data_IF_221052277511
#
_entry.id   IF_221052277511
#
_cell.length_a   1.000
_cell.length_b   1.000
_cell.length_c   1.000
_cell.angle_alpha   90.00
_cell.angle_beta   90.00
_cell.angle_gamma   90.00
#
_symmetry.space_group_name_H-M   'P 1'
#
loop_
_entity.id
_entity.type
_entity.pdbx_description
1 polymer ?
#
# COMPACT_ATOMS: atom_id res chain seq x y z
N UNK A 1 9.43 28.85 -15.47
CA UNK A 1 9.66 26.66 -15.91
C UNK A 1 10.10 26.64 -14.36
N UNK A 2 9.56 26.34 -13.42
CA UNK A 2 10.48 25.32 -12.60
C UNK A 2 11.29 23.93 -13.03
N UNK A 3 12.30 24.29 -12.98
CA UNK A 3 13.35 23.41 -13.20
C UNK A 3 12.86 22.00 -13.23
N UNK A 4 12.94 21.31 -13.77
CA UNK A 4 12.46 19.68 -13.99
C UNK A 4 13.61 19.12 -12.63
N UNK A 5 13.55 19.26 -11.43
CA UNK A 5 15.26 17.85 -10.73
C UNK A 5 14.34 16.44 -10.94
N UNK A 6 14.85 16.30 -12.04
CA UNK A 6 15.37 14.71 -11.77
C UNK A 6 15.43 13.99 -11.06
N UNK A 7 14.61 13.73 -10.70
CA UNK A 7 14.28 12.15 -9.28
C UNK A 7 15.43 11.29 -9.45
N UNK A 8 16.32 11.74 -8.58
CA UNK A 8 17.19 11.42 -7.57
C UNK A 8 16.88 9.55 -7.44
N UNK A 9 17.22 8.26 -8.32
CA UNK A 9 17.02 6.94 -8.00
C UNK A 9 17.45 6.74 -6.30
N UNK A 10 16.06 6.33 -5.17
CA UNK A 10 16.44 5.86 -4.26
C UNK A 10 16.86 4.75 -4.30
N UNK A 11 18.03 4.85 -3.42
CA UNK A 11 18.76 3.37 -3.19
C UNK A 11 18.09 2.68 -1.80
N UNK A 12 17.68 1.83 -1.81
CA UNK A 12 16.97 1.40 -0.55
C UNK A 12 17.68 0.78 0.27
N UNK A 13 17.49 1.37 1.65
CA UNK A 13 18.71 0.79 2.62
C UNK A 13 18.39 -0.83 3.18
N UNK A 14 18.55 -1.56 3.68
CA UNK A 14 18.64 -2.77 4.36
C UNK A 14 17.15 -2.88 4.92
N UNK A 15 17.36 -1.49 5.79
CA UNK A 15 16.29 -1.55 6.93
C UNK A 15 14.42 -1.63 6.05
N UNK A 16 15.08 -1.23 5.26
CA UNK A 16 13.37 -0.55 3.96
C UNK A 16 13.52 -1.59 3.53
N UNK A 17 14.25 -2.85 2.80
CA UNK A 17 14.15 -3.69 2.13
C UNK A 17 13.60 -4.90 3.58
N UNK A 18 13.71 -4.98 4.57
CA UNK A 18 13.17 -5.66 5.94
C UNK A 18 11.80 -5.40 6.14
N UNK A 19 11.31 -4.29 6.13
CA UNK A 19 10.32 -3.59 6.64
C UNK A 19 9.52 -4.06 5.15
N UNK A 20 9.68 -3.72 4.29
CA UNK A 20 8.81 -3.86 2.65
C UNK A 20 8.68 -5.21 2.72
N UNK A 21 9.57 -6.18 3.35
CA UNK A 21 9.40 -7.60 3.62
C UNK A 21 8.38 -8.02 4.31
N UNK A 22 8.04 -7.33 5.42
CA UNK A 22 7.12 -7.21 6.38
C UNK A 22 5.69 -6.84 6.18
N UNK A 23 5.87 -5.81 5.19
CA UNK A 23 4.65 -5.65 4.46
C UNK A 23 4.24 -6.78 3.31
N UNK A 24 5.40 -7.22 2.43
CA UNK A 24 4.64 -8.55 1.69
C UNK A 24 4.05 -9.50 2.30
N UNK A 25 4.82 -9.93 3.77
CA UNK A 25 3.76 -10.98 4.46
C UNK A 25 2.73 -10.42 4.88
N UNK A 26 2.37 -8.80 5.32
CA UNK A 26 1.03 -9.14 5.65
C UNK A 26 0.02 -8.70 4.04
N UNK A 27 0.62 -8.74 2.86
CA UNK A 27 -0.08 -9.04 1.57
C UNK A 27 -0.16 -10.65 1.12
N UNK A 28 0.53 -11.08 1.72
CA UNK A 28 0.25 -12.91 1.66
C UNK A 28 -1.26 -13.14 2.71
N UNK A 29 -1.27 -12.65 3.68
CA UNK A 29 -2.50 -12.46 4.78
C UNK A 29 -3.60 -12.45 3.69
N UNK A 30 -3.61 -11.11 2.87
CA UNK A 30 -4.95 -10.84 2.09
C UNK A 30 -4.52 -11.27 0.72
N UNK A 31 -3.89 -12.28 0.50
CA UNK A 31 -3.84 -13.00 -0.74
C UNK A 31 -4.71 -14.04 -0.32
N UNK A 32 -4.63 -14.60 0.89
CA UNK A 32 -4.94 -16.00 1.49
C UNK A 32 -6.18 -15.67 1.92
N UNK A 33 -6.68 -14.96 2.53
CA UNK A 33 -8.06 -14.55 1.93
C UNK A 33 -9.29 -14.34 0.93
N UNK A 34 -8.51 -13.89 -0.29
CA UNK A 34 -8.94 -14.46 -1.32
C UNK A 34 -9.25 -12.50 -1.86
N UNK A 35 -8.58 -11.63 -1.34
CA UNK A 35 -8.73 -10.12 -1.27
C UNK A 35 -6.94 -9.40 -2.27
N UNK A 36 -6.88 -8.08 -2.79
CA UNK A 36 -6.15 -7.86 -3.43
C UNK A 36 -4.91 -7.72 -2.85
N UNK A 37 -3.57 -8.27 -2.94
CA UNK A 37 -2.38 -8.68 -1.74
C UNK A 37 -1.71 -7.19 -1.92
N UNK A 38 -2.26 -6.52 -1.33
CA UNK A 38 -1.82 -5.29 -0.73
C UNK A 38 -1.35 -5.02 1.27
N UNK A 39 -0.13 -4.96 1.24
CA UNK A 39 0.36 -5.36 2.77
C UNK A 39 0.81 -3.68 3.10
N UNK A 40 0.70 -3.75 4.45
CA UNK A 40 1.69 -2.03 5.18
C UNK A 40 1.88 -2.33 6.59
N UNK A 41 3.32 -1.60 7.07
CA UNK A 41 3.55 -2.06 8.22
C UNK A 41 4.18 -0.15 8.53
N UNK A 42 3.57 -0.28 10.20
CA UNK A 42 3.66 1.19 10.75
C UNK A 42 5.09 1.06 11.68
N UNK A 43 6.18 1.61 11.04
CA UNK A 43 7.34 1.74 11.93
C UNK A 43 7.49 2.80 12.47
N UNK A 44 8.17 2.97 13.85
CA UNK A 44 8.22 4.41 14.74
C UNK A 44 9.78 3.24 15.45
N UNK A 45 11.05 4.99 15.37
CA UNK A 45 11.97 4.51 16.07
C UNK A 45 12.65 3.14 15.80
N UNK A 46 12.89 2.72 14.28
CA UNK A 46 13.36 1.75 13.60
C UNK A 46 12.35 0.12 14.16
N UNK A 47 11.19 0.23 15.21
CA UNK A 47 10.56 -1.09 14.99
C UNK A 47 8.89 -0.78 14.40
N UNK A 48 8.35 -1.80 14.30
CA UNK A 48 7.13 -2.04 13.63
C UNK A 48 6.28 -2.41 14.60
N UNK A 49 5.25 -0.85 14.87
CA UNK A 49 4.34 -0.81 15.98
C UNK A 49 2.73 -1.53 15.38
N UNK A 50 2.62 -1.49 14.45
CA UNK A 50 1.18 -1.66 13.59
C UNK A 50 1.55 -2.33 12.47
N UNK A 51 0.66 -3.06 12.15
CA UNK A 51 0.38 -4.19 10.85
C UNK A 51 -0.88 -3.82 10.04
N UNK A 52 -1.14 -4.10 8.66
CA UNK A 52 -2.42 -4.07 8.12
C UNK A 52 -2.21 -4.71 6.65
N UNK A 53 -2.98 -5.15 6.28
CA UNK A 53 -3.63 -5.67 4.86
C UNK A 53 -4.57 -5.66 4.42
N UNK A 54 -4.62 -5.60 2.83
CA UNK A 54 -6.38 -5.27 2.46
C UNK A 54 -7.60 -6.30 2.71
N UNK A 55 -8.33 -5.80 3.51
CA UNK A 55 -9.92 -6.72 3.47
C UNK A 55 -10.87 -6.01 3.27
N UNK A 56 -11.26 -5.34 2.24
CA UNK A 56 -12.17 -4.70 2.07
C UNK A 56 -13.51 -5.49 1.69
N UNK A 57 -13.22 -6.83 0.97
CA UNK A 57 -14.61 -7.64 0.96
C UNK A 57 -15.43 -8.51 2.09
N UNK A 58 -14.02 -8.98 2.75
CA UNK A 58 -14.25 -9.81 4.08
C UNK A 58 -14.86 -8.94 4.91
N UNK A 59 -14.80 -7.08 5.10
CA UNK A 59 -15.00 -6.73 6.47
C UNK A 59 -16.45 -5.97 5.63
N UNK A 60 -16.50 -6.21 4.37
CA UNK A 60 -17.54 -5.47 3.78
C UNK A 60 -17.41 -3.40 4.16
N UNK A 61 -16.31 -3.21 4.45
CA UNK A 61 -15.81 -2.19 4.52
C UNK A 61 -14.95 -1.51 3.58
N UNK A 62 -15.67 -0.17 2.66
CA UNK A 62 -14.64 0.00 1.63
C UNK A 62 -13.70 1.08 1.70
N UNK A 63 -13.32 0.88 3.04
CA UNK A 63 -12.24 1.60 3.36
C UNK A 63 -11.04 1.09 4.24
N UNK A 64 -10.74 -0.42 4.20
CA UNK A 64 -10.59 -1.38 4.72
C UNK A 64 -9.30 -1.42 3.98
N UNK A 65 -8.51 -0.58 3.24
CA UNK A 65 -7.29 -1.04 2.91
C UNK A 65 -5.82 -1.26 4.10
N UNK A 66 -4.88 -1.43 3.58
CA UNK A 66 -3.91 -2.31 3.89
C UNK A 66 -2.89 -1.20 4.95
N UNK A 67 -3.19 0.49 4.63
CA UNK A 67 -2.82 1.83 4.57
C UNK A 67 -3.40 1.94 5.86
N UNK A 68 -4.65 2.46 5.69
CA UNK A 68 -6.21 2.63 7.04
C UNK A 68 -5.82 1.87 7.86
N UNK A 69 -6.10 0.29 7.59
CA UNK A 69 -5.79 -0.78 8.70
C UNK A 69 -4.41 -0.56 9.70
N UNK A 70 -3.11 -0.38 8.81
CA UNK A 70 -2.23 -0.41 9.65
C UNK A 70 -1.67 1.19 10.56
N UNK A 71 -3.01 2.40 10.22
CA UNK A 71 -2.59 3.61 10.49
C UNK A 71 -3.76 3.77 11.56
N UNK A 72 -4.66 2.91 11.64
CA UNK A 72 -5.97 2.64 13.27
C UNK A 72 -5.08 1.98 14.02
N UNK A 73 -4.52 1.10 13.56
CA UNK A 73 -3.77 0.21 15.11
C UNK A 73 -2.72 0.52 15.57
N UNK A 74 -1.73 1.57 14.47
CA UNK A 74 -0.86 2.33 15.11
C UNK A 74 -1.33 3.53 15.93
N UNK A 75 -2.33 3.83 15.65
CA UNK A 75 -3.07 5.44 16.31
C UNK A 75 -3.83 5.03 17.56
N UNK A 76 -4.06 3.60 17.27
CA UNK A 76 -4.50 2.90 18.71
C UNK A 76 -3.24 2.28 19.71
N UNK A 77 -2.16 1.99 19.09
CA UNK A 77 -1.49 1.54 19.96
C UNK A 77 -0.68 2.83 20.40
N UNK A 78 -0.35 3.69 20.34
CA UNK A 78 0.21 5.04 20.61
C UNK A 78 -0.83 6.09 21.64
N UNK A 79 -2.45 5.24 21.23
CA UNK A 79 -3.38 6.57 21.81
C UNK A 79 -3.19 8.06 21.29
N UNK A 80 -3.05 8.09 19.95
CA UNK A 80 -2.66 9.02 19.21
C UNK A 80 -3.16 9.69 17.67
N UNK A 81 -3.68 9.90 17.18
CA UNK A 81 -4.18 9.69 16.18
C UNK A 81 -3.10 10.89 15.30
N UNK A 82 -2.29 11.26 15.81
CA UNK A 82 -0.94 11.79 14.93
C UNK A 82 0.18 11.00 15.11
N UNK A 83 1.10 10.63 14.12
CA UNK A 83 2.01 9.63 14.14
C UNK A 83 3.10 10.74 14.15
N UNK A 84 3.74 11.27 14.92
CA UNK A 84 5.06 11.93 14.42
C UNK A 84 6.27 11.14 14.68
N UNK A 85 6.77 11.16 13.47
CA UNK A 85 8.15 10.53 13.75
C UNK A 85 7.66 8.54 13.00
N UNK A 86 6.84 8.72 13.01
CA UNK A 86 6.10 7.23 12.09
C UNK A 86 6.26 7.37 10.59
N UNK A 87 6.86 6.04 10.09
CA UNK A 87 6.79 6.14 9.02
C UNK A 87 6.05 4.71 8.13
N UNK A 88 5.38 4.69 7.56
CA UNK A 88 4.67 3.73 6.50
C UNK A 88 5.50 2.85 5.42
N UNK A 89 5.36 1.45 5.41
CA UNK A 89 5.73 0.70 4.39
C UNK A 89 4.36 0.06 3.54
N UNK A 90 4.44 0.25 2.24
CA UNK A 90 3.50 -0.32 1.80
C UNK A 90 3.50 -1.32 0.67
N UNK A 91 3.19 -1.72 -0.24
CA UNK A 91 3.32 -3.01 -1.51
C UNK A 91 3.36 -2.54 -2.54
N UNK A 92 1.55 -1.51 -2.31
CA UNK A 92 1.40 -0.46 -3.62
C UNK A 92 1.62 0.54 -3.33
N UNK A 93 1.82 1.74 -4.33
CA UNK A 93 1.57 2.90 -4.59
C UNK A 93 0.25 2.90 -4.03
N UNK A 94 -0.05 4.18 -2.89
CA UNK A 94 -1.48 4.44 -2.07
C UNK A 94 -2.57 5.41 -3.17
N UNK A 95 -3.35 5.17 -3.10
CA UNK A 95 -4.45 5.88 -3.92
C UNK A 95 -4.72 7.00 -3.30
N UNK A 96 -5.70 7.93 -3.62
CA UNK A 96 -5.80 9.09 -2.53
C UNK A 96 -6.31 9.44 -1.70
N UNK A 97 -6.89 8.26 -1.52
CA UNK A 97 -7.79 7.92 0.18
C UNK A 97 -6.62 8.01 1.35
N UNK A 98 -5.43 6.42 0.76
CA UNK A 98 -5.03 6.19 1.83
C UNK A 98 -3.78 7.77 2.14
N UNK A 99 -3.46 7.83 0.71
CA UNK A 99 -2.49 9.16 0.88
C UNK A 99 -2.80 10.88 1.76
N UNK A 100 -4.70 10.89 1.35
CA UNK A 100 -4.96 12.15 3.05
C UNK A 100 -4.94 11.23 3.84
N UNK A 101 -5.01 10.25 4.30
CA UNK A 101 -5.16 9.68 5.47
C UNK A 101 -3.77 9.50 5.99
N UNK A 102 -2.78 9.14 5.35
CA UNK A 102 -1.22 9.50 5.56
C UNK A 102 -0.81 10.71 6.34
N UNK A 103 -1.39 11.78 5.37
CA UNK A 103 -0.78 13.18 5.50
C UNK A 103 -1.63 13.96 7.10
N UNK A 104 -3.17 13.19 6.94
CA UNK A 104 -3.89 13.58 8.46
C UNK A 104 -3.30 13.29 9.86
N UNK A 105 -2.59 12.07 10.03
CA UNK A 105 -2.17 11.04 11.02
C UNK A 105 -0.37 11.69 10.61
N UNK A 106 -0.02 12.80 9.81
CA UNK A 106 1.16 13.16 10.48
C UNK A 106 2.68 12.49 9.68
N UNK A 107 2.31 11.67 9.30
CA UNK A 107 3.42 10.58 9.17
C UNK A 107 4.72 11.23 8.88
N UNK A 108 5.89 11.07 8.79
CA UNK A 108 6.87 11.57 8.61
C UNK A 108 7.71 11.51 7.11
N UNK A 109 7.10 9.89 6.84
CA UNK A 109 7.54 9.05 5.88
C UNK A 109 6.91 7.87 5.19
N UNK A 110 6.03 7.92 3.72
CA UNK A 110 5.56 6.72 3.16
C UNK A 110 6.94 6.20 2.32
N UNK A 111 7.26 4.51 2.60
CA UNK A 111 7.31 3.98 1.11
C UNK A 111 6.75 2.85 0.73
N UNK A 112 6.93 2.88 -0.66
CA UNK A 112 5.79 1.80 -1.12
C UNK A 112 7.06 1.00 -2.24
N UNK A 113 6.08 -0.16 -2.39
CA UNK A 113 6.66 -0.94 -3.30
C UNK A 113 6.65 -0.77 -4.67
N UNK A 114 5.46 -1.42 -5.66
CA UNK A 114 5.09 -1.14 -7.26
C UNK A 114 4.21 0.08 -6.85
N UNK A 115 4.75 0.70 -8.23
CA UNK A 115 4.12 1.81 -8.66
C UNK A 115 2.18 1.24 -9.00
N UNK A 116 1.15 2.21 -8.87
CA UNK A 116 -0.05 1.80 -9.40
C UNK A 116 -0.57 3.03 -9.87
N UNK A 117 0.18 2.24 -12.07
CA UNK A 117 -0.37 3.06 -13.09
C UNK A 117 -2.25 3.62 -13.05
N UNK A 118 -2.96 3.14 -12.16
CA UNK A 118 -4.47 3.02 -12.38
C UNK A 118 -4.78 4.12 -11.22
N UNK A 119 -4.51 4.10 -10.37
CA UNK A 119 -5.24 5.00 -8.65
C UNK A 119 -4.11 5.08 -7.89
N UNK A 120 -2.84 5.15 -8.22
CA UNK A 120 -1.96 5.79 -7.79
C UNK A 120 -1.44 7.58 -7.55
N UNK A 121 -1.37 7.79 -5.91
CA UNK A 121 -1.52 9.39 -5.63
C UNK A 121 -0.15 9.69 -5.32
N UNK A 122 1.04 9.17 -5.58
CA UNK A 122 2.39 9.02 -5.10
C UNK A 122 3.03 9.40 -6.69
N UNK A 123 2.59 9.97 -7.82
CA UNK A 123 3.06 10.32 -8.56
C UNK A 123 2.57 9.62 -10.22
N UNK A 124 2.21 8.23 -9.50
CA UNK A 124 1.46 7.55 -11.07
C UNK A 124 0.44 8.47 -11.82
N UNK A 125 -0.91 8.77 -11.26
CA UNK A 125 -2.17 9.34 -11.43
C UNK A 125 -2.47 10.89 -11.40
N UNK A 126 -2.22 11.02 -9.71
CA UNK A 126 -2.21 12.46 -9.25
C UNK A 126 -0.71 12.51 -8.39
N UNK A 127 -0.13 13.60 -8.17
CA UNK A 127 0.67 13.41 -7.03
C UNK A 127 0.38 14.49 -5.86
N UNK A 128 0.26 14.19 -4.52
CA UNK A 128 -0.52 14.79 -3.89
C UNK A 128 0.62 15.07 -2.70
N UNK A 129 1.75 14.41 -2.87
CA UNK A 129 2.92 14.98 -2.14
C UNK A 129 3.78 16.14 -2.72
N UNK A 130 3.32 16.56 -3.86
CA UNK A 130 4.13 17.73 -4.21
C UNK A 130 2.87 18.55 -4.07
N UNK A 131 1.88 18.49 -3.43
CA UNK A 131 0.85 19.42 -3.23
C UNK A 131 1.05 20.77 -1.91
N UNK A 132 1.92 21.70 -2.43
CA UNK A 132 1.87 22.59 -1.43
C UNK A 132 0.99 23.74 -1.06
N UNK A 133 -0.28 23.70 -1.49
CA UNK A 133 -1.44 24.50 -0.78
C UNK A 133 -1.81 23.35 0.54
N UNK A 134 -1.44 21.74 0.89
CA UNK A 134 -2.09 21.18 1.53
C UNK A 134 -1.02 21.64 2.88
N UNK A 135 -1.97 21.33 4.07
CA UNK A 135 -0.95 21.80 5.44
C UNK A 135 0.11 21.11 5.90
N UNK A 136 0.04 19.91 5.75
CA UNK A 136 0.89 18.69 6.79
C UNK A 136 1.64 18.20 4.72
N UNK A 137 3.12 17.90 4.88
CA UNK A 137 3.89 17.39 4.08
C UNK A 137 4.98 15.97 4.44
N UNK A 138 4.16 14.98 4.29
CA UNK A 138 4.72 13.74 4.31
C UNK A 138 5.78 13.27 3.60
N UNK A 139 6.55 12.56 3.90
CA UNK A 139 7.61 12.46 2.51
C UNK A 139 7.40 10.82 1.98
N UNK A 140 7.40 10.77 0.66
CA UNK A 140 7.21 10.13 -0.06
C UNK A 140 8.20 9.18 -1.17
N UNK A 141 8.78 7.95 -0.96
CA UNK A 141 9.43 6.98 -1.77
C UNK A 141 8.94 5.87 -1.94
N UNK A 142 9.32 5.76 -3.82
CA UNK A 142 8.38 4.60 -4.40
C UNK A 142 9.79 3.86 -5.03
N UNK A 143 9.66 2.56 -5.18
CA UNK A 143 10.77 1.53 -5.85
C UNK A 143 11.22 0.44 -4.82
N UNK A 144 10.57 0.16 -3.65
CA UNK A 144 11.02 -0.58 -2.87
C UNK A 144 10.86 -1.69 -3.06
N UNK A 145 12.04 -2.84 -3.55
CA UNK A 145 11.20 -3.80 -3.85
C UNK A 145 10.28 -4.05 -4.74
N UNK A 146 10.05 -3.00 -5.91
CA UNK A 146 8.93 -2.83 -6.69
C UNK A 146 8.58 -4.03 -7.64
N UNK A 147 9.77 -5.19 -8.22
CA UNK A 147 9.34 -6.34 -8.75
C UNK A 147 8.39 -7.68 -8.31
N UNK A 148 8.78 -7.25 -6.31
CA UNK A 148 8.71 -8.58 -5.86
C UNK A 148 6.78 -7.78 -5.33
N UNK A 149 6.74 -6.77 -4.91
CA UNK A 149 5.42 -6.15 -4.36
C UNK A 149 4.57 -6.26 -6.20
N UNK A 150 4.93 -6.02 -7.71
CA UNK A 150 4.13 -6.17 -8.38
C UNK A 150 4.21 -7.69 -8.82
N UNK A 151 4.82 -8.51 -8.84
CA UNK A 151 4.56 -9.94 -9.33
C UNK A 151 3.76 -10.67 -8.90
N UNK A 152 3.35 -10.26 -7.13
CA UNK A 152 2.79 -10.46 -6.28
C UNK A 152 0.86 -10.08 -7.18
N UNK A 153 0.77 -8.57 -7.01
CA UNK A 153 -0.29 -8.64 -7.32
C UNK A 153 -0.98 -8.95 -9.07
N UNK A 154 0.98 -9.06 -10.00
CA UNK A 154 0.61 -9.87 -11.67
C UNK A 154 -0.13 -11.29 -11.24
N UNK A 155 0.55 -11.72 -10.18
CA UNK A 155 0.42 -13.09 -9.90
C UNK A 155 -1.31 -13.83 -9.90
N UNK A 156 -1.69 -12.72 -8.67
CA UNK A 156 -2.83 -12.67 -7.84
C UNK A 156 -4.27 -12.67 -9.23
N UNK A 157 -4.55 -11.39 -9.81
CA UNK A 157 -5.58 -11.41 -10.91
C UNK A 157 -5.07 -12.40 -12.17
N UNK A 158 -3.98 -12.94 -12.31
CA UNK A 158 -3.75 -14.21 -13.52
C UNK A 158 -4.35 -15.36 -12.94
N UNK A 159 -4.51 -15.67 -10.81
CA UNK A 159 -4.86 -16.83 -10.58
C UNK A 159 -6.68 -16.39 -10.77
N UNK A 160 -7.37 -15.27 -10.23
CA UNK A 160 -8.39 -14.78 -10.16
C UNK A 160 -8.78 -15.23 -12.13
N UNK A 161 -8.46 -14.66 -12.72
CA UNK A 161 -8.48 -14.45 -14.29
C UNK A 161 -9.10 -16.48 -14.69
N UNK A 162 -8.08 -16.68 -14.25
CA UNK A 162 -8.21 -18.52 -14.63
C UNK A 162 -9.53 -19.02 -13.53
N UNK A 163 -9.79 -18.85 -12.55
CA UNK A 163 -10.53 -19.56 -11.75
C UNK A 163 -12.12 -19.28 -12.26
N UNK A 164 -11.79 -17.51 -13.09
CA UNK A 164 -13.59 -17.18 -13.35
C UNK A 164 -13.43 -18.29 -14.78
N UNK A 165 -12.42 -18.50 -15.64
CA UNK A 165 -12.85 -19.12 -16.74
C UNK A 165 -13.24 -20.26 -16.26
N UNK A 166 -12.95 -20.83 -15.04
CA UNK A 166 -13.12 -22.16 -15.37
C UNK A 166 -14.61 -22.70 -14.63
N UNK A 167 -14.88 -21.41 -13.63
CA UNK A 167 -16.22 -21.21 -13.47
C UNK A 167 -17.33 -21.17 -14.66
N UNK A 168 -16.78 -20.57 -15.39
CA UNK A 168 -18.09 -20.07 -16.67
C UNK A 168 -18.07 -21.44 -17.19
N UNK A 169 -16.75 -22.39 -17.46
CA UNK A 169 -16.78 -23.30 -18.35
C UNK A 169 -17.57 -24.13 -17.45
N UNK A 170 -17.45 -24.61 -16.40
CA UNK A 170 -18.67 -25.33 -15.83
C UNK A 170 -19.89 -25.08 -15.53
N UNK A 171 -20.00 -23.82 -15.62
CA UNK A 171 -21.39 -23.45 -15.73
C UNK A 171 -22.27 -23.58 -16.99
N UNK A 172 -21.26 -23.57 -17.95
CA UNK A 172 -22.17 -23.56 -19.88
C UNK A 172 -21.99 -24.99 -20.04
N UNK A 173 -21.35 -26.03 -19.08
CA UNK A 173 -21.90 -27.52 -19.44
C UNK A 173 -22.17 -27.71 -18.38
N UNK A 174 -23.20 -27.60 -17.26
CA UNK A 174 -24.22 -28.12 -16.66
C UNK A 174 -25.36 -27.31 -17.14
N UNK A 175 -25.43 -26.52 -18.90
CA UNK A 175 -26.47 -25.68 -18.66
C UNK A 175 -27.18 -26.41 -20.24
N UNK A 176 -26.25 -27.30 -20.72
CA UNK A 176 -26.44 -28.38 -22.12
C UNK A 176 -26.93 -29.74 -21.67
#
# INVERSE_FOLDING_TARGET
MPETTVAVAHEATPEELDFMRQALAQAQFAWDEGEVPVGAVVVKDGVVIARGYNRPIGRHDPTAHAEIVALRAAAEALGNYRLPGCELYVTLEPCVMCSGAMMHARLARVVYGAADPKTGAGGSVVNLYDQSQLNHHTGIVGGVLADECGDMLKRFFAARRAAAAEARKAASANAG
#
